data_IF_671960382305
#
_entry.id   IF_671960382305
#
_cell.length_a   1.000
_cell.length_b   1.000
_cell.length_c   1.000
_cell.angle_alpha   90.00
_cell.angle_beta   90.00
_cell.angle_gamma   90.00
#
_symmetry.space_group_name_H-M   'P 1'
#
loop_
_entity.id
_entity.type
_entity.pdbx_description
1 polymer ?
#
# COMPACT_ATOMS: atom_id res chain seq x y z
N UNK A 1 -5.73 -5.03 18.58
CA UNK A 1 -4.71 -5.67 17.84
C UNK A 1 -3.47 -5.45 17.06
N UNK A 2 -2.63 -6.10 17.38
CA UNK A 2 -1.63 -5.42 16.91
C UNK A 2 -1.26 -6.78 15.30
N UNK A 3 -1.38 -6.05 14.36
CA UNK A 3 -0.87 -6.78 13.20
C UNK A 3 0.75 -6.57 12.38
N UNK A 4 1.46 -7.82 11.92
CA UNK A 4 2.03 -7.85 10.81
C UNK A 4 1.89 -7.86 9.50
N UNK A 5 2.16 -7.07 8.73
CA UNK A 5 1.83 -6.86 7.39
C UNK A 5 2.44 -6.53 6.20
N UNK A 6 3.10 -7.57 5.80
CA UNK A 6 3.61 -7.78 4.24
C UNK A 6 2.54 -7.19 3.25
N UNK A 7 3.05 -6.39 2.41
CA UNK A 7 1.89 -5.79 1.49
C UNK A 7 3.14 -5.39 0.23
N UNK A 8 2.59 -5.13 -0.84
CA UNK A 8 3.48 -4.46 -2.26
C UNK A 8 2.88 -3.02 -1.37
N UNK A 9 3.93 -1.73 -1.28
CA UNK A 9 3.60 -0.56 -0.97
C UNK A 9 2.73 0.25 -1.87
N UNK A 10 2.09 1.36 -1.53
CA UNK A 10 0.96 1.61 -2.36
C UNK A 10 1.60 2.71 -3.45
N UNK A 11 1.43 2.69 -4.89
CA UNK A 11 2.01 2.95 -6.81
C UNK A 11 1.73 4.08 -6.78
N UNK A 12 1.03 5.09 -6.26
CA UNK A 12 1.38 6.42 -6.11
C UNK A 12 0.41 7.19 -4.63
N UNK A 13 1.29 8.34 -4.89
CA UNK A 13 0.58 9.64 -3.45
C UNK A 13 -0.95 9.90 -3.30
N UNK A 14 -0.83 10.25 -4.69
CA UNK A 14 -2.44 10.65 -5.07
C UNK A 14 -3.44 9.56 -6.01
N UNK A 15 -3.93 10.74 -6.69
CA UNK A 15 -5.43 10.03 -7.86
C UNK A 15 -4.15 8.98 -8.45
N UNK A 16 -4.63 8.17 -8.88
CA UNK A 16 -3.76 7.10 -10.20
C UNK A 16 -4.56 7.40 -10.94
N UNK A 17 -3.64 7.98 -12.24
CA UNK A 17 -4.01 7.98 -13.62
C UNK A 17 -4.76 7.40 -14.41
N UNK A 18 -5.56 7.20 -15.06
CA UNK A 18 -6.26 6.57 -15.91
C UNK A 18 -5.31 5.51 -16.61
N UNK A 19 -4.25 5.93 -17.19
CA UNK A 19 -3.29 4.76 -18.18
C UNK A 19 -2.21 4.40 -17.61
N UNK A 20 -1.92 4.63 -15.74
CA UNK A 20 -1.42 3.68 -15.01
C UNK A 20 -1.87 2.87 -14.52
N UNK A 21 -3.80 2.66 -14.23
CA UNK A 21 -4.24 1.36 -13.87
C UNK A 21 -4.24 0.41 -14.39
N UNK A 22 -3.50 -0.54 -13.72
CA UNK A 22 -3.13 -2.08 -13.86
C UNK A 22 -4.37 -2.50 -13.10
N UNK A 23 -4.89 -3.80 -13.50
CA UNK A 23 -5.83 -4.70 -12.88
C UNK A 23 -5.36 -6.17 -13.16
N UNK A 24 -5.21 -7.23 -12.52
CA UNK A 24 -5.16 -8.63 -12.49
C UNK A 24 -6.31 -9.35 -12.11
N UNK A 25 -6.77 -10.52 -12.34
CA UNK A 25 -6.95 -11.57 -12.25
C UNK A 25 -6.30 -12.59 -11.25
N UNK A 26 -4.85 -12.85 -11.24
CA UNK A 26 -4.25 -13.91 -10.73
C UNK A 26 -4.49 -13.52 -9.03
N UNK A 27 -4.68 -12.34 -8.70
CA UNK A 27 -3.78 -12.61 -7.60
C UNK A 27 -5.56 -12.39 -6.63
N UNK A 28 -6.56 -12.87 -7.39
CA UNK A 28 -8.01 -13.18 -6.46
C UNK A 28 -8.92 -14.21 -7.42
N UNK A 29 -9.00 -15.64 -7.22
CA UNK A 29 -9.76 -16.60 -8.62
C UNK A 29 -11.31 -15.44 -8.91
N UNK A 30 -11.69 -15.72 -9.91
CA UNK A 30 -12.90 -15.15 -10.41
C UNK A 30 -13.17 -13.51 -10.26
N UNK A 31 -12.23 -12.68 -9.68
CA UNK A 31 -12.23 -11.31 -9.18
C UNK A 31 -11.23 -10.69 -10.25
N UNK A 32 -11.34 -9.66 -10.96
CA UNK A 32 -10.14 -8.78 -11.22
C UNK A 32 -10.07 -7.48 -10.66
N UNK A 33 -8.68 -7.46 -9.90
CA UNK A 33 -8.55 -6.91 -8.56
C UNK A 33 -7.39 -4.92 -9.39
N UNK A 34 -7.60 -4.45 -8.97
CA UNK A 34 -6.43 -3.29 -9.14
C UNK A 34 -5.57 -3.52 -8.40
N UNK A 35 -4.35 -3.20 -8.92
CA UNK A 35 -2.87 -3.23 -8.61
C UNK A 35 -2.06 -1.92 -8.31
N UNK A 36 -2.73 -0.99 -8.57
CA UNK A 36 -2.87 1.03 -8.26
C UNK A 36 -3.21 1.03 -7.61
N UNK A 37 -2.76 1.23 -6.61
CA UNK A 37 -3.42 2.18 -5.37
C UNK A 37 -2.83 3.18 -4.98
N UNK A 38 -3.65 4.21 -4.18
CA UNK A 38 -3.09 5.16 -4.00
C UNK A 38 -2.70 5.17 -2.06
N UNK A 39 -2.11 6.23 -1.40
CA UNK A 39 -1.92 6.30 0.17
C UNK A 39 -2.82 5.89 0.42
N UNK A 40 -4.25 6.88 0.37
CA UNK A 40 -5.18 7.15 1.38
C UNK A 40 -5.98 5.54 0.90
N UNK A 41 -5.82 5.01 0.30
CA UNK A 41 -6.61 3.91 -0.29
C UNK A 41 -5.97 2.65 0.73
N UNK A 42 -4.78 2.89 0.80
CA UNK A 42 -4.01 2.00 1.47
C UNK A 42 -4.13 2.13 2.97
N UNK A 43 -3.80 3.35 3.41
CA UNK A 43 -4.19 3.61 5.07
C UNK A 43 -5.54 3.56 5.39
N UNK A 44 -6.58 3.72 4.30
CA UNK A 44 -7.87 3.36 4.64
C UNK A 44 -8.37 1.56 5.00
N UNK A 45 -7.69 0.83 4.22
CA UNK A 45 -7.05 -0.53 4.11
C UNK A 45 -6.79 -0.95 5.84
N UNK A 46 -5.93 -0.04 6.47
CA UNK A 46 -5.70 -0.65 7.96
C UNK A 46 -6.87 -0.03 8.83
N UNK A 47 -7.89 0.74 8.36
CA UNK A 47 -8.67 1.15 9.68
C UNK A 47 -8.79 0.28 10.54
N UNK A 48 -9.28 -1.41 9.99
CA UNK A 48 -9.47 -2.15 11.10
C UNK A 48 -9.03 -2.71 12.18
N UNK A 49 -7.43 -1.92 12.13
CA UNK A 49 -6.50 -2.06 13.28
C UNK A 49 -6.07 -1.15 13.90
N UNK A 50 -5.48 -1.29 14.78
CA UNK A 50 -5.26 -0.37 15.86
C UNK A 50 -3.76 0.12 15.86
N UNK A 51 -2.94 -0.86 15.18
CA UNK A 51 -1.56 -0.61 14.53
C UNK A 51 -0.65 -1.67 14.22
N UNK A 52 -0.51 -0.80 12.87
CA UNK A 52 -0.03 -1.83 11.52
C UNK A 52 1.49 -1.34 11.71
N UNK A 53 2.72 -2.46 11.52
CA UNK A 53 3.76 -2.59 11.36
C UNK A 53 4.08 -2.93 9.39
N UNK A 54 4.60 -1.73 8.84
CA UNK A 54 4.39 -2.00 7.38
C UNK A 54 5.92 -1.96 6.71
N UNK A 55 6.20 -3.38 6.37
CA UNK A 55 7.16 -3.57 5.54
C UNK A 55 7.35 -3.37 4.03
N UNK A 56 7.61 -2.46 3.35
CA UNK A 56 8.03 -2.93 1.80
C UNK A 56 8.68 -3.89 1.40
N UNK A 57 8.74 -4.70 1.35
CA UNK A 57 9.63 -6.38 1.58
C UNK A 57 9.12 -6.59 0.08
N UNK A 58 8.54 -6.14 -0.51
CA UNK A 58 8.47 -6.66 -2.32
C UNK A 58 8.77 -5.09 -2.79
N UNK A 59 9.58 -5.35 -3.60
CA UNK A 59 9.90 -4.37 -4.88
C UNK A 59 8.93 -4.15 -5.77
N UNK A 60 8.09 -3.01 -5.73
CA UNK A 60 7.34 -2.43 -6.86
C UNK A 60 7.59 -3.70 -8.25
N UNK A 61 6.14 -4.52 -8.37
CA UNK A 61 6.24 -5.26 -9.90
C UNK A 61 6.47 -4.36 -11.06
N UNK A 62 6.17 -2.72 -11.08
CA UNK A 62 6.44 -1.48 -12.05
C UNK A 62 7.82 -1.20 -12.36
N UNK A 63 8.28 -1.25 -10.89
CA UNK A 63 9.77 -0.33 -10.56
C UNK A 63 10.39 -0.33 -9.78
N UNK A 64 11.18 -1.83 -9.68
CA UNK A 64 11.44 -2.37 -8.63
C UNK A 64 12.54 -0.82 -7.44
N UNK A 65 13.32 -0.01 -8.45
CA UNK A 65 14.01 0.92 -7.97
C UNK A 65 12.88 2.29 -6.96
N UNK A 66 11.93 2.47 -7.28
CA UNK A 66 11.64 3.57 -6.51
C UNK A 66 10.39 3.38 -5.33
N UNK A 67 10.87 3.64 -4.06
CA UNK A 67 10.24 4.03 -3.09
C UNK A 67 8.96 5.19 -3.21
N UNK A 68 7.83 5.14 -2.34
CA UNK A 68 7.17 6.30 -2.19
C UNK A 68 7.14 7.08 -1.16
N UNK A 69 7.94 5.92 -0.24
CA UNK A 69 8.29 5.83 1.29
C UNK A 69 9.60 6.07 1.63
N UNK A 70 9.90 8.04 1.86
CA UNK A 70 10.36 8.29 2.22
C UNK A 70 11.55 7.78 3.38
N UNK A 71 12.58 8.16 3.79
CA UNK A 71 13.62 7.70 5.15
C UNK A 71 12.62 8.11 6.60
N UNK A 72 11.54 8.58 6.60
CA UNK A 72 10.94 8.46 7.39
C UNK A 72 9.67 7.52 8.09
N UNK A 73 10.29 6.49 8.80
CA UNK A 73 9.75 5.14 9.13
C UNK A 73 8.73 4.94 9.81
N UNK A 74 8.06 6.41 10.40
CA UNK A 74 6.76 6.61 10.82
C UNK A 74 5.57 7.75 10.19
N UNK A 75 4.70 7.39 10.22
CA UNK A 75 3.45 7.78 9.74
C UNK A 75 2.32 8.00 10.46
N UNK A 76 2.05 8.89 11.01
CA UNK A 76 0.67 9.16 11.97
C UNK A 76 -0.55 9.68 11.26
N UNK A 77 -1.20 8.67 11.22
CA UNK A 77 -2.63 9.50 10.35
C UNK A 77 -3.87 8.68 11.57
N UNK A 78 -5.00 9.99 12.49
CA UNK A 78 -5.95 9.83 12.96
C UNK A 78 -5.57 8.98 14.11
N UNK A 79 -4.23 10.02 14.86
CA UNK A 79 -3.91 9.19 16.09
C UNK A 79 -3.55 7.28 15.91
N UNK A 80 -3.18 6.89 14.81
CA UNK A 80 -2.23 5.36 14.48
C UNK A 80 -1.18 5.52 14.13
N UNK A 81 -0.28 5.39 14.83
CA UNK A 81 1.60 5.29 13.94
C UNK A 81 1.83 4.16 13.09
N UNK A 82 1.68 4.46 11.92
CA UNK A 82 2.23 3.36 11.02
C UNK A 82 3.63 3.55 10.28
N UNK A 83 4.20 2.43 11.33
CA UNK A 83 5.81 2.47 10.76
C UNK A 83 5.75 1.92 9.34
N UNK A 84 6.82 2.03 8.74
CA UNK A 84 6.42 2.19 7.32
C UNK A 84 8.47 1.77 6.95
#
# INVERSE_FOLDING_TARGET
MIVDVHTHLPTHEHKVPKKDIKKDKIYQSGKEIKLTNTINEYIKALEPVDKAFVFGIAPRPSDPNKSLVGPKNEMEINGKIIMI
#
